data_IF_190134391359
#
_entry.id   IF_190134391359
#
_cell.length_a   1.000
_cell.length_b   1.000
_cell.length_c   1.000
_cell.angle_alpha   90.00
_cell.angle_beta   90.00
_cell.angle_gamma   90.00
#
_symmetry.space_group_name_H-M   'P 1'
#
loop_
_entity.id
_entity.type
_entity.pdbx_description
1 polymer ?
#
# COMPACT_ATOMS: atom_id res chain seq x y z
N UNK A 1 -22.38 -40.38 8.40
CA UNK A 1 -22.88 -39.06 7.68
C UNK A 1 -22.17 -37.67 7.38
N UNK A 2 -21.78 -37.81 6.29
CA UNK A 2 -21.15 -36.91 5.51
C UNK A 2 -21.62 -35.57 5.88
N UNK A 3 -20.70 -34.67 6.42
CA UNK A 3 -21.37 -33.47 6.67
C UNK A 3 -20.46 -32.53 5.49
N UNK A 4 -21.57 -32.42 4.02
CA UNK A 4 -21.17 -31.87 3.68
C UNK A 4 -21.48 -30.38 3.60
N UNK A 5 -20.58 -29.67 4.40
CA UNK A 5 -20.31 -28.09 4.40
C UNK A 5 -19.50 -27.78 3.34
N UNK A 6 -20.32 -26.94 2.35
CA UNK A 6 -19.81 -26.24 0.83
C UNK A 6 -18.44 -25.11 1.38
N UNK A 7 -18.09 -25.22 2.95
CA UNK A 7 -17.44 -24.05 2.69
C UNK A 7 -16.08 -24.29 3.76
N UNK A 8 -15.97 -25.65 4.26
CA UNK A 8 -15.18 -25.96 5.02
C UNK A 8 -14.02 -27.50 3.96
N UNK A 9 -12.95 -27.50 3.98
CA UNK A 9 -12.43 -28.75 3.59
C UNK A 9 -12.43 -29.97 3.81
N UNK A 10 -12.90 -31.32 3.51
CA UNK A 10 -13.24 -32.31 4.15
C UNK A 10 -12.06 -32.37 5.19
N UNK A 11 -12.40 -32.63 6.27
CA UNK A 11 -11.29 -33.08 7.37
C UNK A 11 -11.15 -34.63 7.56
N UNK A 12 -10.62 -35.59 6.91
CA UNK A 12 -9.85 -36.29 7.16
C UNK A 12 -9.69 -36.88 8.22
N UNK A 13 -10.66 -37.35 9.10
CA UNK A 13 -10.00 -38.07 10.42
C UNK A 13 -9.32 -39.37 10.24
N UNK A 14 -8.05 -39.27 10.68
CA UNK A 14 -6.88 -40.33 10.26
C UNK A 14 -7.39 -41.69 10.90
N UNK A 15 -8.29 -41.71 11.26
CA UNK A 15 -8.76 -43.30 11.92
C UNK A 15 -9.75 -44.01 11.15
N UNK A 16 -10.41 -43.35 10.03
CA UNK A 16 -11.27 -44.51 9.12
C UNK A 16 -10.37 -44.78 7.80
N UNK A 17 -9.90 -46.00 8.01
CA UNK A 17 -8.81 -46.48 6.70
C UNK A 17 -9.78 -46.99 5.54
N UNK A 18 -9.50 -46.27 4.24
CA UNK A 18 -9.59 -46.62 3.06
C UNK A 18 -8.62 -45.83 2.68
N UNK A 19 -8.05 -45.95 1.19
CA UNK A 19 -7.37 -45.49 0.60
C UNK A 19 -8.38 -44.75 -0.17
N UNK A 20 -8.19 -43.30 -0.37
CA UNK A 20 -8.81 -42.03 -0.69
C UNK A 20 -9.36 -42.34 -2.16
N UNK A 21 -10.48 -42.46 -2.72
CA UNK A 21 -11.01 -42.56 -4.01
C UNK A 21 -10.67 -41.59 -4.61
N UNK A 22 -9.92 -42.00 -5.91
CA UNK A 22 -9.58 -41.41 -7.48
C UNK A 22 -10.14 -39.95 -7.40
N UNK A 23 -11.07 -39.35 -7.12
CA UNK A 23 -12.12 -38.50 -6.86
C UNK A 23 -11.45 -37.57 -6.14
N UNK A 24 -12.08 -37.96 -4.53
CA UNK A 24 -11.86 -37.38 -3.60
C UNK A 24 -10.25 -36.88 -3.24
N UNK A 25 -9.15 -37.65 -3.69
CA UNK A 25 -8.01 -37.25 -4.17
C UNK A 25 -7.91 -36.13 -5.17
N UNK A 26 -8.72 -35.64 -6.50
CA UNK A 26 -8.93 -35.01 -7.35
C UNK A 26 -9.30 -33.65 -6.29
N UNK A 27 -10.46 -33.75 -6.04
CA UNK A 27 -11.10 -32.58 -5.15
C UNK A 27 -10.28 -31.91 -3.95
N UNK A 28 -9.53 -33.02 -2.65
CA UNK A 28 -8.70 -32.50 -2.52
C UNK A 28 -7.69 -31.83 -3.15
N UNK A 29 -6.63 -32.30 -4.30
CA UNK A 29 -6.06 -31.27 -4.95
C UNK A 29 -6.42 -30.23 -5.29
N UNK A 30 -7.74 -30.19 -6.00
CA UNK A 30 -8.72 -28.77 -6.36
C UNK A 30 -8.36 -27.87 -5.11
N UNK A 31 -8.78 -28.37 -4.19
CA UNK A 31 -9.00 -27.07 -2.32
C UNK A 31 -7.84 -26.57 -2.32
N UNK A 32 -6.43 -27.56 -1.97
CA UNK A 32 -5.15 -27.87 -1.53
C UNK A 32 -4.70 -26.20 -2.79
N UNK A 33 -5.04 -26.48 -4.38
CA UNK A 33 -4.83 -25.30 -5.49
C UNK A 33 -5.65 -23.87 -5.19
N UNK A 34 -6.41 -24.37 -4.91
CA UNK A 34 -7.99 -23.16 -4.20
C UNK A 34 -6.99 -22.40 -3.28
N UNK A 35 -6.78 -22.82 -2.55
CA UNK A 35 -6.38 -22.33 -1.24
C UNK A 35 -5.07 -21.98 -0.95
N UNK A 36 -3.65 -22.53 -1.99
CA UNK A 36 -2.48 -22.01 -2.23
C UNK A 36 -2.79 -20.61 -3.07
N UNK A 37 -3.71 -20.21 -4.20
CA UNK A 37 -3.86 -19.45 -4.95
C UNK A 37 -4.12 -18.17 -4.20
N UNK A 38 -5.37 -18.46 -3.03
CA UNK A 38 -5.89 -17.45 -1.92
C UNK A 38 -4.78 -17.07 -1.27
N UNK A 39 -4.11 -17.92 -0.78
CA UNK A 39 -3.30 -17.58 0.25
C UNK A 39 -1.70 -17.06 -0.13
N UNK A 40 -1.39 -17.07 -1.13
CA UNK A 40 -0.54 -16.59 -2.14
C UNK A 40 -0.62 -15.42 -2.95
N UNK A 41 -1.62 -15.01 -3.08
CA UNK A 41 -2.44 -13.54 -3.40
C UNK A 41 -1.85 -12.48 -2.73
N UNK A 42 -2.43 -12.61 -1.16
CA UNK A 42 -1.77 -11.49 -1.17
C UNK A 42 -0.03 -11.40 -0.43
N UNK A 43 0.79 -12.31 -0.30
CA UNK A 43 1.84 -12.43 -1.28
C UNK A 43 2.45 -11.77 -2.23
N UNK A 44 1.90 -11.79 -3.33
CA UNK A 44 2.43 -11.45 -4.49
C UNK A 44 2.71 -9.49 -4.49
N UNK A 45 3.76 -9.41 -5.16
CA UNK A 45 4.44 -7.77 -4.71
C UNK A 45 3.75 -6.47 -5.45
N UNK A 46 2.87 -7.34 -6.50
CA UNK A 46 1.42 -6.54 -7.24
C UNK A 46 0.11 -5.58 -6.47
N UNK A 47 -0.40 -6.61 -5.40
CA UNK A 47 -0.77 -6.78 -4.30
C UNK A 47 -0.33 -6.21 -2.91
N UNK A 48 0.80 -6.10 -2.79
CA UNK A 48 1.19 -5.30 -1.75
C UNK A 48 1.63 -4.09 -2.12
N UNK A 49 2.14 -3.83 -3.59
CA UNK A 49 2.33 -2.34 -3.75
C UNK A 49 1.05 -1.81 -4.14
N UNK A 50 -0.07 -2.42 -4.30
CA UNK A 50 -1.75 -1.68 -4.96
C UNK A 50 -1.93 -1.63 -3.92
N UNK A 51 -1.54 -2.42 -2.15
CA UNK A 51 -2.81 -2.19 -1.16
C UNK A 51 -1.97 -0.35 -0.56
N UNK A 52 -0.68 -0.66 -0.69
CA UNK A 52 0.48 0.23 -0.15
C UNK A 52 0.01 1.33 -0.91
N UNK A 53 -0.45 1.65 -2.30
CA UNK A 53 -0.43 2.88 -3.16
C UNK A 53 -1.77 3.10 -3.06
N UNK A 54 -2.76 2.46 -2.53
CA UNK A 54 -4.45 2.64 -1.69
C UNK A 54 -3.85 3.43 -0.58
N UNK A 55 -3.33 2.58 0.21
CA UNK A 55 -3.37 3.50 1.66
C UNK A 55 -2.96 4.40 1.77
N UNK A 56 -1.63 4.61 1.29
CA UNK A 56 -0.72 6.14 1.04
C UNK A 56 -2.04 6.89 -0.45
N UNK A 57 -2.26 6.85 -1.08
CA UNK A 57 -3.43 7.70 -1.96
C UNK A 57 -4.14 7.92 -0.47
N UNK A 58 -5.42 7.54 0.18
CA UNK A 58 -6.23 7.68 0.96
C UNK A 58 -5.65 8.71 1.86
N UNK A 59 -4.35 8.51 2.46
CA UNK A 59 -4.15 9.22 3.69
C UNK A 59 -3.58 10.13 2.98
N UNK A 60 -3.17 10.58 1.83
CA UNK A 60 -2.46 11.58 0.77
C UNK A 60 -3.71 12.57 0.48
N UNK A 61 -4.96 11.75 -0.11
CA UNK A 61 -6.09 12.94 0.17
C UNK A 61 -6.96 13.33 1.66
N UNK A 62 -6.77 12.48 2.42
CA UNK A 62 -6.87 12.96 3.66
C UNK A 62 -6.43 14.36 4.54
N UNK A 63 -5.03 14.16 4.23
CA UNK A 63 -3.62 14.94 4.78
C UNK A 63 -3.99 16.34 4.09
N UNK A 64 -4.55 16.35 2.20
CA UNK A 64 -4.82 17.47 1.87
C UNK A 64 -6.24 17.85 1.97
N UNK A 65 -7.06 17.30 2.81
CA UNK A 65 -8.48 17.75 2.94
C UNK A 65 -8.29 18.66 4.56
N UNK A 66 -7.71 17.96 5.31
CA UNK A 66 -7.14 18.42 6.76
C UNK A 66 -6.81 19.97 6.44
N UNK A 67 -5.73 20.00 4.75
CA UNK A 67 -4.69 21.06 5.17
C UNK A 67 -5.78 22.33 4.34
N UNK A 68 -6.38 22.09 3.27
CA UNK A 68 -7.58 22.81 3.47
C UNK A 68 -8.49 23.55 4.31
N UNK A 69 -8.83 22.33 5.25
CA UNK A 69 -9.30 23.19 6.34
C UNK A 69 -9.25 24.20 7.27
N UNK A 70 -7.79 24.30 7.53
CA UNK A 70 -6.71 25.31 7.95
C UNK A 70 -6.56 26.26 7.48
N UNK A 71 -6.84 26.34 5.43
CA UNK A 71 -6.59 27.26 4.75
C UNK A 71 -7.40 28.11 4.47
N UNK A 72 -8.65 28.08 5.40
CA UNK A 72 -10.31 28.43 5.12
C UNK A 72 -9.66 29.86 5.44
N UNK A 73 -9.10 30.62 6.15
CA UNK A 73 -9.14 31.96 6.46
C UNK A 73 -9.22 33.34 5.39
N UNK A 74 -8.52 32.69 4.17
CA UNK A 74 -8.54 33.71 2.88
C UNK A 74 -8.60 33.06 1.45
N UNK A 75 -9.65 32.16 1.22
CA UNK A 75 -9.70 31.33 -0.24
C UNK A 75 -10.07 32.53 -1.13
N UNK A 76 -10.59 33.83 -0.71
CA UNK A 76 -11.26 34.59 -1.76
C UNK A 76 -10.08 35.11 -2.24
N UNK A 77 -9.06 35.46 -1.77
CA UNK A 77 -8.24 36.09 -2.48
C UNK A 77 -6.94 35.53 -3.07
N UNK A 78 -6.85 33.99 -2.60
CA UNK A 78 -5.63 33.02 -2.62
C UNK A 78 -6.06 32.26 -4.11
N UNK A 79 -7.49 31.96 -4.35
CA UNK A 79 -8.41 31.33 -5.43
C UNK A 79 -8.64 32.34 -6.67
N UNK A 80 -7.83 31.99 -7.76
CA UNK A 80 -8.03 33.25 -9.14
C UNK A 80 -9.58 32.46 -9.34
N UNK A 81 -9.75 31.34 -9.37
CA UNK A 81 -11.13 31.01 -9.89
C UNK A 81 -12.50 31.72 -8.99
N UNK A 82 -12.12 32.02 -7.56
CA UNK A 82 -13.23 32.72 -7.35
C UNK A 82 -13.25 34.59 -7.15
N UNK A 83 -14.35 34.34 -8.26
CA UNK A 83 -14.43 36.36 -8.78
C UNK A 83 -15.83 36.73 -7.24
N UNK A 84 -15.15 37.62 -7.65
CA UNK A 84 -16.27 38.12 -6.32
C UNK A 84 -17.80 38.88 -6.87
N UNK A 85 -18.17 38.76 -7.95
CA UNK A 85 -19.27 38.16 -8.73
C UNK A 85 -19.91 37.22 -9.22
N UNK A 86 -19.60 36.20 -8.33
CA UNK A 86 -19.62 34.92 -8.15
C UNK A 86 -21.30 34.89 -7.16
N UNK A 87 -22.62 34.25 -7.45
CA UNK A 87 -23.34 33.26 -7.04
C UNK A 87 -22.56 32.63 -6.14
N UNK A 88 -23.20 32.93 -4.38
CA UNK A 88 -23.07 31.90 -3.35
C UNK A 88 -22.63 30.51 -3.96
N UNK A 89 -23.82 30.32 -4.32
CA UNK A 89 -23.73 28.43 -4.72
C UNK A 89 -22.77 28.04 -5.74
N UNK A 90 -22.57 28.84 -7.01
CA UNK A 90 -21.05 29.23 -7.48
C UNK A 90 -20.01 29.07 -6.94
N UNK A 91 -19.79 30.00 -6.01
CA UNK A 91 -18.10 29.86 -4.90
C UNK A 91 -18.31 28.64 -4.60
N UNK A 92 -19.31 27.86 -3.91
CA UNK A 92 -19.22 26.79 -2.83
C UNK A 92 -18.92 25.89 -4.14
N UNK A 93 -19.43 25.75 -5.05
CA UNK A 93 -19.08 24.71 -6.28
C UNK A 93 -17.71 25.21 -6.49
N UNK A 94 -17.04 25.97 -6.89
CA UNK A 94 -15.60 25.63 -7.10
C UNK A 94 -14.42 25.61 -6.25
N UNK A 95 -14.88 26.37 -4.80
CA UNK A 95 -14.14 25.34 -3.64
C UNK A 95 -14.13 23.89 -3.76
N UNK A 96 -15.55 23.71 -3.75
CA UNK A 96 -15.67 21.97 -3.47
C UNK A 96 -14.67 21.53 -4.96
N UNK A 97 -14.64 21.69 -6.04
CA UNK A 97 -13.86 21.22 -7.18
C UNK A 97 -12.62 21.35 -7.04
N UNK A 98 -12.00 22.57 -6.40
CA UNK A 98 -10.79 22.78 -6.38
C UNK A 98 -10.16 21.77 -5.15
N UNK A 99 -10.77 21.59 -3.82
CA UNK A 99 -10.79 20.96 -3.17
C UNK A 99 -10.56 19.39 -3.41
N UNK A 100 -11.36 18.86 -4.42
CA UNK A 100 -11.51 17.76 -4.76
C UNK A 100 -9.99 17.60 -6.13
N UNK A 101 -9.61 18.77 -6.74
CA UNK A 101 -8.54 18.76 -7.69
C UNK A 101 -7.13 18.34 -6.32
N UNK A 102 -7.25 19.02 -5.22
CA UNK A 102 -5.74 19.13 -4.37
C UNK A 102 -5.95 17.44 -3.38
N UNK A 103 -6.83 16.95 -3.75
CA UNK A 103 -7.27 16.03 -2.91
C UNK A 103 -6.62 14.49 -4.04
N UNK A 104 -6.47 14.82 -4.99
CA UNK A 104 -6.53 13.74 -6.28
C UNK A 104 -5.17 14.09 -6.74
N UNK A 105 -4.56 15.15 -6.29
CA UNK A 105 -2.93 15.68 -6.76
C UNK A 105 -2.12 15.07 -5.65
N UNK A 106 -2.51 15.30 -3.91
CA UNK A 106 -2.01 14.62 -3.02
C UNK A 106 -2.21 13.31 -3.32
N UNK A 107 -3.07 12.73 -3.15
CA UNK A 107 -3.51 11.55 -2.96
C UNK A 107 -2.48 10.23 -4.25
N UNK A 108 -2.40 11.02 -5.51
CA UNK A 108 -1.69 10.56 -6.68
C UNK A 108 -0.35 10.58 -6.39
N UNK A 109 0.20 11.64 -5.88
CA UNK A 109 1.56 11.60 -5.23
C UNK A 109 2.22 10.53 -4.20
N UNK A 110 1.04 10.56 -3.07
CA UNK A 110 1.34 9.25 -1.78
C UNK A 110 0.85 8.07 -2.20
N UNK A 111 0.01 7.94 -3.46
CA UNK A 111 -0.17 6.30 -3.63
C UNK A 111 0.75 6.11 -4.43
N UNK A 112 1.47 7.17 -5.21
CA UNK A 112 2.51 6.57 -6.33
C UNK A 112 3.86 6.61 -5.64
N UNK A 113 4.33 7.19 -4.08
CA UNK A 113 5.36 6.82 -2.99
C UNK A 113 5.24 5.49 -2.49
N UNK A 114 4.09 5.24 -1.97
CA UNK A 114 3.70 4.10 -1.57
C UNK A 114 3.98 2.82 -2.20
N UNK A 115 3.06 3.12 -3.69
CA UNK A 115 3.32 1.63 -4.50
C UNK A 115 4.79 1.48 -4.82
N UNK A 116 5.68 2.49 -4.80
CA UNK A 116 6.83 2.11 -5.34
C UNK A 116 7.78 1.30 -4.37
N UNK A 117 7.52 1.60 -3.21
CA UNK A 117 8.20 1.53 -1.90
C UNK A 117 7.94 0.07 -1.41
N UNK A 118 6.43 0.07 -1.32
CA UNK A 118 6.23 -1.79 -1.32
C UNK A 118 6.55 -2.11 -2.45
N UNK A 119 6.65 -2.15 -3.62
CA UNK A 119 6.73 -2.99 -5.03
C UNK A 119 8.34 -2.79 -4.88
N UNK A 120 9.11 -2.04 -4.95
CA UNK A 120 10.56 -1.88 -5.20
C UNK A 120 11.33 -2.75 -3.61
N UNK A 121 10.53 -3.15 -2.71
CA UNK A 121 10.75 -3.90 -1.10
C UNK A 121 10.33 -5.03 -1.27
N UNK A 122 9.68 -5.63 -2.29
CA UNK A 122 8.72 -6.66 -2.81
C UNK A 122 9.56 -7.53 -3.68
N UNK A 123 10.55 -6.07 -4.37
CA UNK A 123 11.10 -6.95 -5.71
C UNK A 123 12.71 -7.72 -5.04
N UNK A 124 13.12 -6.97 -4.17
CA UNK A 124 14.36 -7.14 -3.55
C UNK A 124 14.24 -7.90 -2.79
N UNK A 125 12.98 -8.39 -1.56
CA UNK A 125 13.02 -9.39 -0.70
C UNK A 125 13.11 -10.40 -1.97
N UNK A 126 12.14 -10.53 -2.78
CA UNK A 126 12.10 -11.80 -3.58
C UNK A 126 13.18 -11.86 -4.38
N UNK A 127 14.34 -10.93 -4.91
CA UNK A 127 15.78 -11.23 -5.47
C UNK A 127 16.59 -11.94 -4.15
N UNK A 128 16.63 -11.63 -2.71
CA UNK A 128 17.38 -11.69 -2.05
C UNK A 128 16.97 -13.09 -1.15
N UNK A 129 15.54 -13.30 -1.17
CA UNK A 129 14.97 -14.66 -0.09
C UNK A 129 15.39 -14.13 1.32
N UNK A 130 15.36 -12.94 1.79
CA UNK A 130 15.62 -12.63 2.60
C UNK A 130 14.63 -11.36 3.38
N UNK A 131 13.80 -11.56 4.76
CA UNK A 131 13.57 -10.48 5.25
C UNK A 131 14.41 -9.81 5.91
N UNK A 132 15.21 -8.68 5.92
CA UNK A 132 15.77 -8.43 6.57
C UNK A 132 15.58 -6.40 6.65
N UNK A 133 16.69 -6.15 7.79
CA UNK A 133 16.37 -4.37 8.09
C UNK A 133 16.40 -3.75 6.89
N UNK A 134 17.29 -4.17 5.76
CA UNK A 134 18.21 -3.43 4.74
C UNK A 134 16.89 -3.45 3.37
N UNK A 135 15.91 -4.48 3.32
CA UNK A 135 15.26 -4.24 2.59
C UNK A 135 14.24 -2.77 2.24
N UNK A 136 13.81 -2.60 3.79
CA UNK A 136 13.15 -1.24 3.72
C UNK A 136 14.12 0.30 3.36
N UNK A 137 15.13 -0.16 3.71
CA UNK A 137 16.65 1.02 2.78
C UNK A 137 16.65 0.97 1.24
N UNK A 138 16.45 -0.19 0.68
CA UNK A 138 16.93 -0.44 -0.90
C UNK A 138 15.28 -0.26 -1.15
N UNK A 139 14.43 0.00 -0.76
CA UNK A 139 12.94 0.09 -1.31
C UNK A 139 12.26 1.34 -1.29
N UNK A 140 12.95 2.41 -0.14
CA UNK A 140 13.41 4.05 0.14
C UNK A 140 14.04 4.12 -1.07
N UNK A 141 15.90 3.84 -1.31
CA UNK A 141 16.35 4.38 -2.03
C UNK A 141 16.27 4.26 -3.42
N UNK A 142 15.48 3.57 -4.10
CA UNK A 142 14.67 3.11 -5.09
C UNK A 142 13.86 3.99 -5.13
N UNK A 143 12.70 4.21 -4.65
CA UNK A 143 11.65 4.59 -4.64
C UNK A 143 12.09 6.54 -4.56
N UNK A 144 12.40 6.81 -3.37
CA UNK A 144 13.02 7.95 -3.70
C UNK A 144 13.83 8.32 -4.94
N UNK A 145 14.60 7.65 -5.62
CA UNK A 145 15.35 7.94 -6.33
C UNK A 145 14.80 8.46 -8.01
N UNK A 146 13.52 7.04 -7.79
CA UNK A 146 12.34 7.05 -9.19
C UNK A 146 11.64 8.65 -8.99
N UNK A 147 11.68 8.81 -7.70
CA UNK A 147 10.19 9.95 -7.67
C UNK A 147 10.74 11.37 -7.98
N UNK A 148 12.16 11.60 -7.83
CA UNK A 148 13.10 12.70 -7.86
C UNK A 148 13.95 12.86 -9.19
N UNK A 149 13.68 11.56 -10.12
CA UNK A 149 14.49 11.59 -11.45
C UNK A 149 14.18 12.63 -12.27
N UNK A 150 13.57 13.39 -12.42
CA UNK A 150 12.80 14.87 -12.82
C UNK A 150 13.20 16.06 -12.62
N UNK A 151 13.98 15.97 -11.82
CA UNK A 151 14.52 16.91 -10.65
C UNK A 151 15.95 17.50 -11.10
N UNK A 152 16.80 16.28 -11.62
CA UNK A 152 18.30 15.84 -11.69
C UNK A 152 18.60 14.90 -10.72
N UNK A 153 19.95 14.77 -11.43
CA UNK A 153 20.95 13.55 -10.56
C UNK A 153 20.91 13.91 -8.96
N UNK A 154 21.40 15.24 -8.13
CA UNK A 154 21.61 15.89 -7.30
C UNK A 154 20.15 15.18 -5.91
N UNK A 155 18.40 16.22 -6.74
CA UNK A 155 18.00 15.54 -6.09
C UNK A 155 17.42 14.48 -6.12
N UNK A 156 17.33 13.44 -6.91
CA UNK A 156 17.58 12.23 -7.27
C UNK A 156 18.17 11.15 -5.66
N UNK A 157 19.95 11.57 -6.22
CA UNK A 157 20.72 10.88 -4.57
C UNK A 157 20.03 11.58 -3.77
N UNK A 158 19.83 12.72 -3.51
CA UNK A 158 19.77 13.35 -1.97
C UNK A 158 18.45 12.68 -1.35
N UNK A 159 17.41 12.38 -2.31
CA UNK A 159 16.05 12.06 -2.06
C UNK A 159 15.98 10.38 -1.89
N UNK A 160 16.60 9.88 -2.54
CA UNK A 160 17.05 8.32 -2.72
C UNK A 160 17.88 8.26 -0.95
N UNK A 161 18.72 8.86 -0.52
CA UNK A 161 19.33 8.49 0.41
C UNK A 161 18.56 8.89 1.59
N UNK A 162 17.62 9.99 1.79
CA UNK A 162 16.52 10.53 2.84
C UNK A 162 15.68 9.34 3.06
N UNK A 163 15.35 9.09 1.56
CA UNK A 163 13.83 7.45 1.85
C UNK A 163 14.38 6.22 2.13
N UNK A 164 15.69 5.75 1.87
CA UNK A 164 16.14 4.97 2.47
C UNK A 164 16.80 4.78 4.12
N UNK A 165 17.30 6.33 4.20
CA UNK A 165 17.77 6.24 5.87
C UNK A 165 16.47 6.61 6.83
N UNK A 166 15.20 6.92 6.09
CA UNK A 166 13.71 7.16 6.91
C UNK A 166 12.85 5.88 7.00
N UNK A 167 13.46 4.61 5.51
CA UNK A 167 12.90 3.26 5.83
C UNK A 167 13.72 2.22 6.74
N UNK A 168 14.86 2.17 6.78
CA UNK A 168 15.96 1.87 8.17
C UNK A 168 15.67 2.65 9.20
N UNK A 169 14.98 3.72 9.50
CA UNK A 169 14.87 3.82 10.79
C UNK A 169 13.54 3.43 11.27
N UNK A 170 12.45 3.27 10.46
CA UNK A 170 11.42 2.97 11.03
C UNK A 170 11.18 1.78 11.26
N UNK A 171 12.37 0.28 10.17
CA UNK A 171 12.54 -0.58 10.79
C UNK A 171 13.31 -0.14 12.24
N UNK A 172 13.98 0.04 12.18
CA UNK A 172 14.86 0.06 13.62
C UNK A 172 14.28 0.60 14.77
N UNK A 173 13.49 1.84 14.89
CA UNK A 173 12.70 2.33 15.53
C UNK A 173 11.23 1.88 16.12
N UNK A 174 10.38 0.81 15.39
CA UNK A 174 9.41 0.52 15.36
C UNK A 174 9.15 -1.44 15.60
N UNK A 175 9.76 -1.39 14.30
CA UNK A 175 9.89 -3.18 14.52
C UNK A 175 10.93 -3.82 14.91
N UNK A 176 12.10 -3.55 15.12
CA UNK A 176 13.38 -4.01 16.18
C UNK A 176 12.83 -4.14 17.50
N UNK A 177 12.41 -2.90 17.78
CA UNK A 177 12.14 -2.92 19.20
C UNK A 177 11.12 -3.32 19.96
N UNK A 178 9.77 -4.08 18.96
CA UNK A 178 9.04 -4.27 19.41
C UNK A 178 8.90 -6.12 19.31
N UNK A 179 10.07 -6.45 19.33
CA UNK A 179 10.34 -7.69 19.56
C UNK A 179 10.74 -8.01 21.67
N UNK A 180 9.77 -7.80 21.87
CA UNK A 180 10.36 -8.32 23.59
C UNK A 180 11.29 -9.48 24.09
N UNK A 181 12.20 -9.35 24.26
CA UNK A 181 13.37 -10.93 24.25
C UNK A 181 12.44 -11.62 25.26
N UNK A 182 11.56 -12.36 24.28
CA UNK A 182 10.93 -14.00 24.83
C UNK A 182 12.21 -14.83 25.26
N UNK A 183 12.38 -15.28 26.45
CA UNK A 183 13.51 -16.10 26.74
C UNK A 183 12.98 -17.68 25.97
#
# INVERSE_FOLDING_TARGET
MQGSSPLLPPYIIPETWGTPTPEEVAQFKQMKRIERIFSQAPESALFKAGMSGVVGGGLGAFLSLVSVSFAYEDPFRTNPNIRPDMSTMKKTGVMFADMGKGMYRQGKTWGRIGFLFAGAESIVEGYRAKHDPWNPFFGGLITGSIISRKSGLRAASLSGLGFGLFGAAIEHFFIEREKPDDP
#
